data_IF_569891600372
#
_entry.id   IF_569891600372
#
_cell.length_a   1.000
_cell.length_b   1.000
_cell.length_c   1.000
_cell.angle_alpha   90.00
_cell.angle_beta   90.00
_cell.angle_gamma   90.00
#
_symmetry.space_group_name_H-M   'P 1'
#
loop_
_entity.id
_entity.type
_entity.pdbx_description
1 polymer ?
#
# COMPACT_ATOMS: atom_id res chain seq x y z
N UNK A 1 17.80 3.93 8.91
CA UNK A 1 17.58 2.41 8.49
C UNK A 1 16.46 1.86 8.43
N UNK A 2 16.00 1.91 6.61
CA UNK A 2 14.42 1.66 6.67
C UNK A 2 13.95 0.22 7.19
N UNK A 3 14.99 -0.96 7.49
CA UNK A 3 14.19 -1.91 8.16
C UNK A 3 15.63 -3.14 8.25
N UNK A 4 15.39 -4.49 7.97
CA UNK A 4 16.51 -5.55 7.75
C UNK A 4 15.89 -6.66 6.61
N UNK A 5 16.89 -6.85 6.26
CA UNK A 5 16.89 -8.37 5.25
C UNK A 5 17.33 -9.55 5.76
N UNK A 6 16.86 -10.15 6.05
CA UNK A 6 17.13 -12.18 6.33
C UNK A 6 17.58 -12.70 5.40
N UNK A 7 18.23 -13.10 5.28
CA UNK A 7 19.18 -14.45 4.50
C UNK A 7 19.10 -15.61 4.78
N UNK A 8 18.86 -16.37 4.29
CA UNK A 8 18.89 -18.10 4.85
C UNK A 8 20.32 -18.27 4.68
N UNK A 9 21.40 -18.69 5.30
CA UNK A 9 22.76 -18.80 5.50
C UNK A 9 23.30 -19.54 3.73
N UNK A 10 22.48 -20.77 4.09
CA UNK A 10 23.00 -22.02 3.16
C UNK A 10 22.37 -22.00 1.86
N UNK A 11 21.82 -20.75 1.12
CA UNK A 11 20.63 -20.72 0.29
C UNK A 11 21.95 -20.07 -0.51
N UNK A 12 21.20 -20.99 -2.47
CA UNK A 12 21.90 -20.24 -3.35
C UNK A 12 21.30 -19.15 -4.02
N UNK A 13 21.91 -18.61 -4.54
CA UNK A 13 21.27 -17.26 -5.50
C UNK A 13 20.68 -17.30 -6.52
N UNK A 14 19.47 -17.21 -6.44
CA UNK A 14 18.10 -17.60 -7.66
C UNK A 14 18.23 -16.13 -8.14
N UNK A 15 17.73 -15.44 -9.38
CA UNK A 15 17.52 -14.35 -10.21
C UNK A 15 15.60 -14.38 -10.08
N UNK A 16 15.28 -13.37 -9.62
CA UNK A 16 13.66 -13.16 -9.65
C UNK A 16 13.42 -13.36 -7.98
N UNK A 17 11.84 -14.09 -7.74
CA UNK A 17 11.39 -13.82 -6.20
C UNK A 17 11.73 -15.21 -5.30
N UNK A 18 12.11 -14.72 -4.62
CA UNK A 18 12.44 -15.79 -3.43
C UNK A 18 12.22 -15.56 -2.06
N UNK A 19 11.46 -16.92 -1.66
CA UNK A 19 11.67 -16.86 0.15
C UNK A 19 12.93 -17.15 0.40
N UNK A 20 13.91 -16.87 0.11
CA UNK A 20 14.77 -17.20 0.99
C UNK A 20 15.69 -15.60 1.89
N UNK A 21 15.07 -14.90 1.18
CA UNK A 21 15.71 -13.34 1.76
C UNK A 21 14.33 -13.01 2.10
N UNK A 22 14.58 -12.55 3.16
CA UNK A 22 13.14 -11.95 3.99
C UNK A 22 13.41 -10.20 4.25
N UNK A 23 12.15 -10.03 4.11
CA UNK A 23 12.45 -8.26 4.52
C UNK A 23 11.66 -8.44 6.21
N UNK A 24 11.79 -6.96 6.87
CA UNK A 24 11.13 -6.54 7.75
C UNK A 24 11.24 -5.16 7.76
N UNK A 25 9.97 -4.51 7.93
CA UNK A 25 10.03 -2.94 7.90
C UNK A 25 8.63 -2.02 8.74
N UNK A 26 9.10 -1.30 9.30
CA UNK A 26 8.38 -0.50 10.10
C UNK A 26 7.55 0.74 9.32
N UNK A 27 6.16 0.40 9.95
CA UNK A 27 4.97 1.11 9.04
C UNK A 27 4.62 2.02 10.49
N UNK A 28 4.17 3.06 9.80
CA UNK A 28 2.81 3.79 11.16
C UNK A 28 1.32 3.78 10.32
N UNK A 29 0.73 4.11 11.05
CA UNK A 29 -0.67 4.17 10.60
C UNK A 29 -1.25 5.19 10.85
N UNK A 30 -2.34 5.71 10.40
CA UNK A 30 -2.88 7.26 10.17
C UNK A 30 -4.41 7.10 9.80
N UNK A 31 -5.29 8.09 9.97
CA UNK A 31 -6.31 8.19 10.17
C UNK A 31 -6.78 9.85 9.29
N UNK A 32 -7.29 9.70 7.97
CA UNK A 32 -7.44 10.53 7.19
C UNK A 32 -9.08 10.80 6.72
N UNK A 33 -9.40 11.97 6.26
CA UNK A 33 -10.54 12.69 5.75
C UNK A 33 -10.76 11.98 4.57
N UNK A 34 -12.04 11.41 3.82
CA UNK A 34 -11.64 11.08 2.59
C UNK A 34 -12.44 12.01 1.71
N UNK A 35 -11.47 12.61 0.95
CA UNK A 35 -12.22 13.48 -0.56
C UNK A 35 -13.00 13.43 -1.49
N UNK A 36 -12.31 11.92 -1.98
CA UNK A 36 -13.08 11.40 -2.81
C UNK A 36 -12.29 9.72 -3.39
N UNK A 37 -12.91 9.81 -4.48
CA UNK A 37 -11.92 8.44 -5.02
C UNK A 37 -12.05 8.34 -6.41
N UNK A 38 -10.71 8.28 -7.18
CA UNK A 38 -10.28 8.73 -8.22
C UNK A 38 -9.95 6.75 -9.37
N UNK A 39 -10.88 6.67 -10.19
CA UNK A 39 -11.31 5.59 -10.58
C UNK A 39 -11.09 5.75 -11.91
N UNK A 40 -9.73 5.10 -12.78
CA UNK A 40 -9.78 4.76 -14.54
C UNK A 40 -9.84 3.43 -14.75
N UNK A 41 -10.53 3.33 -15.89
CA UNK A 41 -10.47 1.72 -16.47
C UNK A 41 -9.66 0.85 -16.54
N UNK A 42 -9.56 -0.31 -15.71
CA UNK A 42 -8.34 -1.24 -16.13
C UNK A 42 -6.83 -0.94 -14.87
N UNK A 43 -7.12 0.38 -13.99
CA UNK A 43 -6.34 1.27 -13.12
C UNK A 43 -6.76 0.51 -11.55
N UNK A 44 -6.37 0.11 -10.54
CA UNK A 44 -6.72 0.86 -9.38
C UNK A 44 -7.54 1.66 -9.06
N UNK A 45 -8.33 1.86 -8.13
CA UNK A 45 -8.91 3.35 -7.64
C UNK A 45 -7.96 3.57 -6.25
N UNK A 46 -8.39 4.84 -5.90
CA UNK A 46 -7.26 5.91 -5.47
C UNK A 46 -8.33 6.71 -4.66
N UNK A 47 -7.93 6.59 -3.47
CA UNK A 47 -8.45 7.66 -1.99
C UNK A 47 -7.75 8.65 -2.28
N UNK A 48 -8.32 9.51 -2.77
CA UNK A 48 -7.82 11.30 -2.22
C UNK A 48 -8.16 11.52 -0.98
N UNK A 49 -7.13 11.59 0.24
CA UNK A 49 -7.56 11.70 1.43
C UNK A 49 -6.61 13.48 1.91
N UNK A 50 -7.24 13.94 3.10
CA UNK A 50 -7.31 14.96 3.56
C UNK A 50 -7.07 14.69 5.16
N UNK A 51 -5.99 15.89 5.40
CA UNK A 51 -5.96 16.10 6.95
C UNK A 51 -6.86 16.57 7.92
N UNK A 52 -7.54 15.79 9.03
CA UNK A 52 -8.64 15.96 9.11
C UNK A 52 -8.51 17.59 10.01
N UNK A 53 -10.11 17.87 9.62
CA UNK A 53 -10.02 19.44 10.21
C UNK A 53 -10.08 20.17 9.40
N UNK A 54 -8.88 20.25 8.69
CA UNK A 54 -8.58 20.82 7.51
C UNK A 54 -8.92 21.04 6.72
N UNK A 55 -9.26 19.68 6.18
CA UNK A 55 -9.37 19.00 4.66
C UNK A 55 -8.49 20.00 3.76
N UNK A 56 -7.31 19.94 4.05
CA UNK A 56 -6.12 19.93 3.19
C UNK A 56 -5.84 18.90 3.02
N UNK A 57 -5.65 18.75 1.38
CA UNK A 57 -5.36 17.34 0.93
C UNK A 57 -3.48 16.92 1.33
N UNK A 58 -3.57 16.08 1.21
CA UNK A 58 -2.29 15.27 1.75
C UNK A 58 -1.73 14.18 0.90
N UNK A 59 -2.47 13.31 0.14
CA UNK A 59 -1.82 12.51 -1.03
C UNK A 59 -3.49 11.31 -1.44
N UNK A 60 -2.52 10.30 -2.04
CA UNK A 60 -3.56 9.32 -2.36
C UNK A 60 -3.30 8.27 -2.14
N UNK A 61 -4.28 7.09 -1.82
CA UNK A 61 -3.64 5.73 -1.28
C UNK A 61 -4.41 4.86 -2.11
N UNK A 62 -3.61 4.23 -2.83
CA UNK A 62 -4.57 2.78 -3.17
C UNK A 62 -5.29 2.32 -2.67
N UNK A 63 -6.44 1.93 -2.91
CA UNK A 63 -7.69 1.05 -2.16
C UNK A 63 -7.53 0.01 -2.22
N UNK A 64 -7.07 -1.00 -1.31
CA UNK A 64 -6.51 -2.44 -1.37
C UNK A 64 -7.65 -2.90 -0.36
N UNK A 65 -8.63 -3.47 -1.19
CA UNK A 65 -9.85 -3.46 -0.32
C UNK A 65 -10.12 -4.79 -1.42
N UNK A 66 -10.60 -5.91 -0.96
CA UNK A 66 -11.77 -7.20 -1.76
C UNK A 66 -12.62 -6.76 -2.52
N UNK A 67 -12.45 -7.51 -3.51
CA UNK A 67 -13.46 -7.92 -4.71
C UNK A 67 -14.82 -7.22 -4.84
N UNK A 68 -15.19 -7.67 -3.27
CA UNK A 68 -16.62 -6.84 -3.29
C UNK A 68 -16.83 -5.60 -2.96
N UNK A 69 -15.66 -5.04 -1.96
CA UNK A 69 -15.93 -3.89 -1.93
C UNK A 69 -15.26 -3.09 -2.77
N UNK A 70 -14.65 -3.62 -3.51
CA UNK A 70 -13.86 -2.77 -4.95
C UNK A 70 -15.09 -2.64 -6.14
N UNK A 71 -15.99 -3.17 -5.95
CA UNK A 71 -17.40 -3.57 -6.90
C UNK A 71 -18.08 -2.54 -6.42
N UNK A 72 -18.22 -2.18 -4.97
CA UNK A 72 -19.40 -1.07 -4.48
C UNK A 72 -18.49 0.39 -4.78
N UNK A 73 -16.96 0.21 -4.67
CA UNK A 73 -16.68 1.43 -5.42
C UNK A 73 -16.22 1.30 -6.66
N UNK A 74 -17.47 0.69 -7.73
CA UNK A 74 -17.23 1.43 -8.75
C UNK A 74 -19.02 1.67 -9.29
#
# INVERSE_FOLDING_TARGET
LEGMVSKRRDSKYRSGATTNWLKTKSFTESEFELLGVERERGKPAFALMAEPGTRKYVGSAFVSVDREMRERLW
#
